data_IF_775871005508
#
_entry.id   IF_775871005508
#
_cell.length_a   1.000
_cell.length_b   1.000
_cell.length_c   1.000
_cell.angle_alpha   90.00
_cell.angle_beta   90.00
_cell.angle_gamma   90.00
#
_symmetry.space_group_name_H-M   'P 1'
#
loop_
_entity.id
_entity.type
_entity.pdbx_description
1 polymer ?
#
# COMPACT_ATOMS: atom_id res chain seq x y z
N UNK A 1 2.02 8.16 -14.40
CA UNK A 1 1.18 7.59 -13.63
C UNK A 1 1.87 8.51 -12.45
N UNK A 2 0.84 9.81 -11.99
CA UNK A 2 1.57 10.54 -10.69
C UNK A 2 2.63 9.55 -9.45
N UNK A 3 3.71 10.40 -9.32
CA UNK A 3 4.75 9.70 -8.50
C UNK A 3 4.04 9.35 -7.21
N UNK A 4 3.34 9.91 -6.26
CA UNK A 4 2.43 9.85 -5.37
C UNK A 4 1.71 8.67 -5.12
N UNK A 5 0.78 8.23 -6.41
CA UNK A 5 0.15 7.25 -6.54
C UNK A 5 0.63 5.38 -6.50
N UNK A 6 2.02 6.14 -7.28
CA UNK A 6 3.13 4.42 -7.45
C UNK A 6 3.14 4.81 -6.17
N UNK A 7 4.32 5.62 -5.47
CA UNK A 7 4.47 4.88 -3.84
C UNK A 7 3.34 4.74 -3.01
N UNK A 8 1.80 4.92 -3.27
CA UNK A 8 0.92 4.66 -2.71
C UNK A 8 0.24 2.91 -2.89
N UNK A 9 0.60 2.52 -4.29
CA UNK A 9 0.22 1.40 -4.68
C UNK A 9 1.73 0.02 -4.53
N UNK A 10 2.53 0.84 -4.04
CA UNK A 10 4.07 0.00 -3.14
C UNK A 10 3.30 -0.56 -1.74
N UNK A 11 2.19 -0.10 -0.95
CA UNK A 11 1.89 -0.15 -0.02
C UNK A 11 2.99 0.28 1.71
N UNK A 12 3.77 0.91 1.02
CA UNK A 12 4.67 1.38 1.79
C UNK A 12 3.92 2.85 2.13
N UNK A 13 3.32 3.23 1.68
CA UNK A 13 2.91 4.95 1.94
C UNK A 13 1.91 4.35 1.60
N UNK A 14 1.18 5.62 3.03
CA UNK A 14 0.02 6.05 2.63
C UNK A 14 -0.23 7.50 1.76
N UNK A 15 -1.34 8.22 1.13
CA UNK A 15 -1.38 9.15 0.63
C UNK A 15 -0.42 10.47 1.03
N UNK A 16 -0.79 11.05 2.52
CA UNK A 16 0.30 11.81 3.30
C UNK A 16 1.43 11.22 3.34
N UNK A 17 1.73 10.33 3.84
CA UNK A 17 3.37 10.02 3.99
C UNK A 17 4.13 9.54 2.47
N UNK A 18 3.53 9.17 1.12
CA UNK A 18 3.96 9.55 0.16
C UNK A 18 4.77 10.55 -0.22
N UNK A 19 3.41 12.01 -0.48
CA UNK A 19 3.51 13.37 -0.31
C UNK A 19 4.77 13.94 0.24
N UNK A 20 4.61 13.60 1.94
CA UNK A 20 5.75 13.95 2.77
C UNK A 20 7.17 13.66 2.29
N UNK A 21 6.85 12.25 2.15
CA UNK A 21 8.52 11.60 1.65
C UNK A 21 9.13 12.29 0.02
N UNK A 22 8.32 12.63 -0.67
CA UNK A 22 8.92 13.23 -1.99
C UNK A 22 9.14 14.85 -1.43
N UNK A 23 8.02 15.71 -1.05
CA UNK A 23 8.23 16.59 -0.88
C UNK A 23 9.81 16.78 0.46
N UNK A 24 10.15 16.01 1.20
CA UNK A 24 11.53 15.74 1.96
C UNK A 24 12.65 15.57 1.25
N UNK A 25 12.43 15.39 -0.28
CA UNK A 25 13.48 14.79 -0.99
C UNK A 25 14.03 13.29 -0.84
N UNK A 26 12.92 12.63 -0.49
CA UNK A 26 13.65 11.38 -0.07
C UNK A 26 13.53 10.14 -0.91
N UNK A 27 12.85 10.66 -2.40
CA UNK A 27 12.66 9.88 -3.20
C UNK A 27 13.41 10.46 -4.94
N UNK A 28 13.86 9.23 -4.94
CA UNK A 28 14.47 9.90 -7.04
C UNK A 28 13.84 9.12 -7.49
N UNK A 29 14.23 9.42 -8.79
CA UNK A 29 13.07 8.59 -10.42
C UNK A 29 14.30 8.66 -11.22
N UNK A 30 15.19 7.92 -11.73
CA UNK A 30 16.66 7.67 -11.84
C UNK A 30 17.51 8.13 -11.65
N UNK A 31 17.54 8.09 -10.22
CA UNK A 31 18.83 8.85 -9.82
C UNK A 31 18.71 10.38 -9.31
N UNK A 32 17.89 11.65 -9.73
CA UNK A 32 17.50 12.69 -9.67
C UNK A 32 16.52 12.43 -8.19
N UNK A 33 16.79 13.70 -7.64
CA UNK A 33 15.81 13.83 -6.39
C UNK A 33 14.64 15.01 -6.61
N UNK A 34 13.49 14.33 -5.89
CA UNK A 34 12.03 14.80 -6.89
C UNK A 34 11.45 14.89 -5.48
N UNK A 35 11.04 16.73 -5.63
CA UNK A 35 9.92 16.85 -4.47
C UNK A 35 8.71 17.46 -5.22
N UNK A 36 8.21 17.47 -6.11
CA UNK A 36 6.93 17.81 -6.83
C UNK A 36 6.11 16.14 -6.40
N UNK A 37 5.25 16.10 -5.62
CA UNK A 37 4.19 15.17 -5.40
C UNK A 37 3.43 14.76 -6.91
N UNK A 38 3.50 15.63 -7.19
CA UNK A 38 2.39 15.08 -8.99
C UNK A 38 3.10 14.84 -10.01
N UNK A 39 4.68 14.85 -10.26
CA UNK A 39 5.20 14.68 -10.44
C UNK A 39 5.10 13.18 -11.67
N UNK A 40 4.92 13.32 -12.95
CA UNK A 40 4.63 12.06 -13.59
C UNK A 40 5.85 10.67 -14.17
N UNK A 41 5.22 9.92 -13.98
CA UNK A 41 6.45 8.73 -14.05
C UNK A 41 5.60 7.92 -15.13
N UNK A 42 6.72 7.03 -15.72
CA UNK A 42 6.58 5.90 -16.75
C UNK A 42 6.73 4.74 -15.94
N UNK A 43 6.61 3.28 -16.66
CA UNK A 43 7.04 2.00 -16.04
C UNK A 43 8.51 1.72 -15.95
N UNK A 44 8.94 2.37 -17.18
CA UNK A 44 10.72 2.53 -17.31
C UNK A 44 11.51 2.90 -16.12
N UNK A 45 10.31 3.82 -15.49
CA UNK A 45 11.28 4.40 -14.32
C UNK A 45 12.18 3.93 -13.03
N UNK A 46 13.12 4.19 -12.97
CA UNK A 46 13.19 3.48 -11.70
C UNK A 46 13.27 4.66 -10.34
N UNK A 47 12.21 4.11 -9.63
CA UNK A 47 11.78 4.99 -8.55
C UNK A 47 12.90 4.15 -7.18
N UNK A 48 13.63 5.10 -6.55
CA UNK A 48 14.40 4.51 -4.98
C UNK A 48 13.91 5.46 -4.06
N UNK A 49 14.03 4.54 -2.96
CA UNK A 49 13.40 5.50 -1.37
C UNK A 49 14.68 5.18 -0.41
N UNK A 50 15.75 6.55 0.29
CA UNK A 50 16.68 6.08 0.89
C UNK A 50 17.74 5.16 0.07
N UNK A 51 17.81 5.35 -1.12
CA UNK A 51 18.91 4.19 -1.75
C UNK A 51 18.26 3.07 -2.14
N UNK A 52 17.16 2.10 -1.61
CA UNK A 52 16.30 1.16 -1.77
C UNK A 52 15.25 1.53 -2.93
N UNK A 53 15.53 0.66 -4.38
CA UNK A 53 14.64 0.43 -5.33
C UNK A 53 13.32 0.06 -4.40
N UNK A 54 12.56 0.81 -5.03
CA UNK A 54 10.80 0.44 -4.91
C UNK A 54 10.37 -0.40 -6.00
N UNK A 55 10.23 -0.91 -6.27
CA UNK A 55 9.18 -1.54 -7.05
C UNK A 55 7.62 -2.08 -6.42
N UNK A 56 6.95 -2.32 -7.94
CA UNK A 56 5.57 -2.52 -7.53
C UNK A 56 4.88 -3.99 -7.27
N UNK A 57 6.07 -4.71 -7.47
CA UNK A 57 5.64 -5.83 -6.85
C UNK A 57 5.67 -6.25 -5.30
N UNK A 58 4.96 -5.90 -4.98
CA UNK A 58 4.84 -6.92 -3.74
C UNK A 58 4.25 -7.93 -4.15
N UNK A 59 4.35 -8.94 -3.28
CA UNK A 59 3.49 -9.84 -3.79
C UNK A 59 2.37 -10.10 -3.36
N UNK A 60 1.40 -10.00 -3.87
CA UNK A 60 -0.24 -9.69 -3.78
C UNK A 60 -0.32 -11.39 -2.70
N UNK A 61 -1.08 -10.91 -1.22
CA UNK A 61 -1.29 -11.94 -0.40
C UNK A 61 -3.00 -11.95 -0.23
N UNK A 62 -3.44 -13.27 -0.13
CA UNK A 62 -4.73 -14.14 0.21
C UNK A 62 -4.40 -14.32 1.53
N UNK A 63 -4.96 -13.85 2.86
CA UNK A 63 -5.32 -14.61 3.78
C UNK A 63 -6.85 -14.96 4.51
N UNK A 64 -6.82 -16.10 4.90
CA UNK A 64 -8.35 -15.90 5.72
C UNK A 64 -8.30 -16.24 6.82
N UNK A 65 -8.45 -14.93 7.69
CA UNK A 65 -8.48 -14.56 8.93
C UNK A 65 -10.25 -14.51 9.78
N UNK A 66 -10.13 -15.73 10.66
CA UNK A 66 -11.05 -15.81 11.34
C UNK A 66 -11.38 -14.37 12.52
N UNK A 67 -12.32 -13.92 12.36
CA UNK A 67 -11.51 -11.96 13.03
C UNK A 67 -12.87 -12.91 14.55
N UNK A 68 -12.27 -12.79 15.28
CA UNK A 68 -13.44 -13.05 16.83
C UNK A 68 -14.22 -11.54 17.39
N UNK A 69 -14.93 -12.18 17.74
CA UNK A 69 -16.26 -10.71 18.29
C UNK A 69 -15.47 -9.83 19.46
N UNK A 70 -15.98 -9.01 19.58
CA UNK A 70 -15.03 -7.79 20.08
C UNK A 70 -13.77 -7.51 20.61
N UNK A 71 -12.58 -8.29 19.75
CA UNK A 71 -11.09 -8.25 19.69
C UNK A 71 -10.78 -8.05 18.43
N UNK A 72 -10.14 -7.31 18.21
CA UNK A 72 -9.94 -7.34 16.36
C UNK A 72 -7.42 -7.03 16.76
N UNK A 73 -7.48 -7.79 16.75
CA UNK A 73 -5.86 -8.04 16.62
C UNK A 73 -5.21 -8.79 15.73
N UNK A 74 -4.65 -7.71 14.84
CA UNK A 74 -3.88 -8.44 13.52
C UNK A 74 -2.44 -8.25 14.33
N UNK A 75 -1.50 -9.84 13.79
CA UNK A 75 -0.34 -9.87 13.87
C UNK A 75 0.74 -8.91 12.91
N UNK A 76 1.69 -8.32 13.64
CA UNK A 76 2.57 -7.62 12.86
C UNK A 76 2.69 -7.65 11.37
N UNK A 77 2.37 -9.09 10.79
CA UNK A 77 3.51 -9.80 9.40
C UNK A 77 2.11 -9.79 8.43
N UNK A 78 0.84 -9.46 9.32
CA UNK A 78 -0.17 -9.03 8.01
C UNK A 78 -0.92 -8.05 7.96
N UNK A 79 -0.08 -6.74 8.81
CA UNK A 79 -0.57 -5.38 9.23
C UNK A 79 -0.75 -4.96 7.76
N UNK A 80 -0.23 -5.24 6.16
CA UNK A 80 0.07 -4.73 5.45
C UNK A 80 -1.50 -5.12 4.38
N UNK A 81 -2.09 -6.05 5.24
CA UNK A 81 -3.30 -6.38 4.41
C UNK A 81 -4.64 -5.74 5.12
N UNK A 82 -5.48 -5.70 4.34
CA UNK A 82 -7.02 -4.80 4.48
C UNK A 82 -8.04 -5.76 4.00
N UNK A 83 -8.92 -5.86 5.02
CA UNK A 83 -10.33 -6.36 4.98
C UNK A 83 -11.20 -6.34 3.40
N UNK A 84 -11.24 -7.71 2.71
CA UNK A 84 -12.00 -7.48 1.77
C UNK A 84 -13.70 -6.75 2.11
N UNK A 85 -14.24 -7.16 3.33
CA UNK A 85 -15.59 -7.52 3.66
C UNK A 85 -15.42 -7.07 4.80
N UNK A 86 -16.48 -5.98 5.11
CA UNK A 86 -16.47 -5.14 6.26
C UNK A 86 -17.40 -5.84 7.52
N UNK A 87 -16.73 -6.63 8.14
CA UNK A 87 -17.17 -7.32 9.48
C UNK A 87 -17.63 -6.76 10.39
N UNK A 88 -19.10 -6.21 11.46
CA UNK A 88 -18.87 -5.61 12.51
C UNK A 88 -18.13 -6.08 13.40
N UNK A 89 -17.94 -4.96 14.46
CA UNK A 89 -16.93 -5.39 15.54
C UNK A 89 -17.68 -6.18 16.17
N UNK A 90 -19.07 -6.20 16.33
CA UNK A 90 -19.79 -7.14 17.21
C UNK A 90 -20.17 -8.59 16.59
N UNK A 91 -19.61 -9.13 15.91
CA UNK A 91 -19.57 -9.86 14.87
C UNK A 91 -18.33 -10.84 14.95
N UNK A 92 -18.47 -12.38 14.50
CA UNK A 92 -17.47 -13.02 14.51
C UNK A 92 -17.57 -13.93 13.06
N UNK A 93 -16.39 -14.52 12.34
CA UNK A 93 -16.24 -14.88 11.41
C UNK A 93 -15.37 -14.78 10.34
N UNK A 94 -15.47 -15.76 9.29
CA UNK A 94 -14.04 -15.60 8.21
C UNK A 94 -14.37 -14.19 7.61
N UNK A 95 -12.79 -13.86 7.22
CA UNK A 95 -13.18 -12.17 6.42
C UNK A 95 -11.20 -12.84 5.52
N UNK A 96 -11.55 -11.92 4.49
CA UNK A 96 -10.29 -12.72 3.78
C UNK A 96 -9.52 -10.95 3.66
N UNK A 97 -8.14 -11.33 4.11
CA UNK A 97 -7.31 -9.79 4.10
C UNK A 97 -6.56 -10.10 3.02
N UNK A 98 -6.42 -9.02 2.44
CA UNK A 98 -5.52 -8.51 0.84
C UNK A 98 -4.97 -7.34 0.59
N UNK A 99 -3.89 -7.36 0.23
CA UNK A 99 -3.09 -6.10 -0.65
C UNK A 99 -3.42 -5.67 -1.92
N UNK A 100 -4.58 -6.52 -2.46
CA UNK A 100 -4.95 -6.45 -4.03
C UNK A 100 -6.03 -5.82 -4.41
N UNK A 101 -5.29 -4.33 -5.06
CA UNK A 101 -6.17 -3.39 -5.27
C UNK A 101 -7.30 -3.58 -6.49
N UNK A 102 -7.23 -4.56 -6.84
CA UNK A 102 -7.99 -5.14 -8.13
C UNK A 102 -8.84 -5.70 -7.43
N UNK A 103 -8.71 -6.75 -7.09
CA UNK A 103 -10.18 -7.46 -6.17
C UNK A 103 -11.08 -6.41 -5.60
N UNK A 104 -10.16 -5.22 -4.47
CA UNK A 104 -10.98 -4.54 -3.67
C UNK A 104 -11.81 -3.68 -4.92
N UNK A 105 -11.68 -3.44 -5.98
CA UNK A 105 -12.21 -2.57 -6.87
C UNK A 105 -13.43 -3.02 -7.37
N UNK A 106 -13.18 -4.33 -7.46
CA UNK A 106 -14.19 -5.42 -7.78
C UNK A 106 -15.47 -5.78 -7.22
N UNK A 107 -15.11 -5.66 -5.91
CA UNK A 107 -16.12 -6.07 -5.03
C UNK A 107 -16.77 -5.28 -4.67
N UNK A 108 -16.57 -4.17 -4.83
CA UNK A 108 -17.48 -2.17 -4.50
C UNK A 108 -18.19 -2.25 -6.02
#
# INVERSE_FOLDING_TARGET
MMLFKFLQKTGYFSRRSAIRAIKYGLIKVNGKIIREPWFDINEEDKITFKGFEIKMNMPVDYIIYYKPSNKVYFPKEIKHLIPLENLPKSDEGLIILTNDSEIHRAYY
#
